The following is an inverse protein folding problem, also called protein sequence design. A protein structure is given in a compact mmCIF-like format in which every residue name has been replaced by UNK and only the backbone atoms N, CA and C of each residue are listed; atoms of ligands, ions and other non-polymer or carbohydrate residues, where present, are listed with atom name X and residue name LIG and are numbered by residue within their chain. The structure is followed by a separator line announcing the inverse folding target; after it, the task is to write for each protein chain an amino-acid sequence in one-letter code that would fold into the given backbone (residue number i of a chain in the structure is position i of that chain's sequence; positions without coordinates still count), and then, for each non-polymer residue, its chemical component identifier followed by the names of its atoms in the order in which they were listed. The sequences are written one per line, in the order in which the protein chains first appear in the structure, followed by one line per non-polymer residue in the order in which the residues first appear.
data_IF_553510686905
#
_entry.id   IF_553510686905
#
_cell.length_a   1.000
_cell.length_b   1.000
_cell.length_c   1.000
_cell.angle_alpha   90.00
_cell.angle_beta   90.00
_cell.angle_gamma   90.00
#
_symmetry.space_group_name_H-M   'P 1'
#
loop_
_entity.id
_entity.type
_entity.pdbx_description
1 polymer ?
#
# COMPACT_ATOMS: atom_id res chain seq x y z
N UNK A 1 0.69 9.36 -18.59
CA UNK A 1 0.44 9.73 -17.31
C UNK A 1 0.85 10.69 -16.97
N UNK A 2 0.51 11.55 -16.37
CA UNK A 2 1.33 12.76 -16.45
C UNK A 2 2.49 12.66 -15.14
N UNK A 3 3.11 12.68 -15.63
CA UNK A 3 4.85 12.57 -14.54
C UNK A 3 4.86 13.46 -13.76
N UNK A 4 3.96 14.67 -13.61
CA UNK A 4 4.54 15.55 -12.67
C UNK A 4 3.30 15.02 -11.62
N UNK A 5 2.42 14.76 -11.90
CA UNK A 5 1.66 13.47 -10.87
C UNK A 5 2.13 12.11 -10.20
N UNK A 6 2.06 11.50 -11.32
CA UNK A 6 2.83 10.40 -11.08
C UNK A 6 4.25 9.62 -12.07
N UNK A 7 5.38 9.25 -11.30
CA UNK A 7 6.50 8.90 -11.59
C UNK A 7 6.58 7.59 -10.72
N UNK A 8 6.47 6.37 -11.53
CA UNK A 8 6.36 5.08 -10.86
C UNK A 8 6.14 4.06 -11.63
N UNK A 9 7.41 2.97 -11.75
CA UNK A 9 6.78 1.77 -12.78
C UNK A 9 5.82 0.99 -12.18
N UNK A 10 5.30 0.48 -12.99
CA UNK A 10 4.03 -0.36 -12.23
C UNK A 10 3.66 -1.64 -13.49
N UNK A 11 3.02 -2.57 -12.68
CA UNK A 11 3.09 -3.63 -13.35
C UNK A 11 1.49 -4.15 -13.00
N UNK A 12 0.66 -4.19 -13.67
CA UNK A 12 -0.70 -4.93 -13.40
C UNK A 12 -0.75 -6.04 -12.56
N UNK A 13 -1.95 -6.46 -11.66
CA UNK A 13 -1.76 -7.27 -10.48
C UNK A 13 -1.96 -9.15 -12.03
N UNK A 14 -2.20 -8.73 -13.04
CA UNK A 14 -2.99 -9.91 -14.37
C UNK A 14 -1.56 -10.31 -14.51
N UNK A 15 -0.37 -9.83 -14.21
CA UNK A 15 1.03 -10.22 -14.65
C UNK A 15 1.88 -10.92 -13.37
N UNK A 16 1.05 -10.53 -12.20
CA UNK A 16 1.99 -11.33 -10.92
C UNK A 16 1.52 -13.02 -10.82
N UNK A 17 2.04 -13.46 -9.81
CA UNK A 17 1.98 -15.04 -9.43
C UNK A 17 3.17 -15.07 -8.38
N UNK A 18 1.99 -15.66 -7.04
CA UNK A 18 3.29 -15.72 -6.09
C UNK A 18 3.25 -17.13 -5.88
N UNK A 19 4.78 -17.82 -6.47
CA UNK A 19 4.50 -19.45 -6.04
C UNK A 19 5.07 -20.08 -4.59
N UNK A 20 5.03 -18.96 -3.97
CA UNK A 20 5.11 -19.52 -2.39
C UNK A 20 4.07 -19.96 -1.66
N UNK A 21 3.60 -21.23 -1.84
CA UNK A 21 2.75 -21.58 -1.37
C UNK A 21 1.54 -20.93 0.44
N UNK A 22 2.85 -20.40 1.17
CA UNK A 22 2.18 -19.66 2.27
C UNK A 22 1.66 -18.49 1.89
N UNK A 23 1.84 -17.93 0.73
CA UNK A 23 1.70 -16.36 0.06
C UNK A 23 0.10 -15.76 0.86
N UNK A 24 -0.74 -16.60 0.63
CA UNK A 24 -2.48 -16.42 0.30
C UNK A 24 -2.63 -16.68 2.32
N UNK A 25 -2.27 -17.41 2.71
CA UNK A 25 -2.42 -17.20 4.25
C UNK A 25 -1.79 -16.03 4.83
N UNK A 26 -0.46 -16.25 4.16
CA UNK A 26 0.25 -14.68 4.79
C UNK A 26 -0.52 -13.29 4.69
N UNK A 27 -1.21 -13.48 3.57
CA UNK A 27 -1.94 -12.03 3.03
C UNK A 27 -3.56 -12.22 3.81
N UNK A 28 -3.96 -13.47 3.74
CA UNK A 28 -5.20 -13.71 4.51
C UNK A 28 -4.68 -13.20 5.94
N UNK A 29 -4.19 -13.65 6.99
CA UNK A 29 -3.38 -13.99 8.12
C UNK A 29 -3.44 -11.92 8.16
N UNK A 30 -3.11 -11.58 7.68
CA UNK A 30 -2.23 -10.03 7.56
C UNK A 30 -3.70 -9.41 7.33
N UNK A 31 -4.40 -9.58 6.68
CA UNK A 31 -5.98 -8.63 6.57
C UNK A 31 -6.38 -9.15 7.74
N UNK A 32 -6.80 -9.98 8.44
CA UNK A 32 -7.39 -10.04 9.46
C UNK A 32 -6.80 -9.19 10.41
N UNK A 33 -5.49 -8.66 11.10
CA UNK A 33 -4.80 -7.78 11.38
C UNK A 33 -5.05 -6.38 11.25
N UNK A 34 -5.19 -6.15 9.93
CA UNK A 34 -5.45 -5.19 9.13
C UNK A 34 -6.86 -4.43 9.94
N UNK A 35 -7.91 -4.97 9.71
CA UNK A 35 -9.62 -5.04 9.89
C UNK A 35 -9.69 -4.30 11.33
N UNK A 36 -9.03 -5.13 11.72
CA UNK A 36 -8.64 -5.05 13.62
C UNK A 36 -8.53 -4.03 14.27
N UNK A 37 -7.12 -3.34 13.28
CA UNK A 37 -6.60 -2.34 13.91
C UNK A 37 -7.20 -1.37 13.17
N UNK A 38 -7.55 -1.43 11.59
CA UNK A 38 -8.91 -0.18 11.33
C UNK A 38 -9.88 0.00 12.17
N UNK A 39 -10.22 -0.70 12.93
CA UNK A 39 -11.13 -0.59 13.67
C UNK A 39 -13.08 -1.09 12.66
N UNK A 40 -12.50 -1.70 12.25
CA UNK A 40 -13.73 -2.21 11.29
C UNK A 40 -14.22 -3.95 11.71
N UNK A 41 -15.74 -2.92 12.09
CA UNK A 41 -16.69 -3.77 12.91
C UNK A 41 -16.75 -5.44 12.82
N UNK A 42 -16.90 -6.18 13.97
CA UNK A 42 -16.79 -7.67 14.11
C UNK A 42 -17.56 -8.29 13.31
N UNK A 43 -18.37 -8.02 12.72
CA UNK A 43 -19.57 -8.76 12.23
C UNK A 43 -19.56 -8.67 10.95
N UNK A 44 -18.92 -7.46 10.04
CA UNK A 44 -18.24 -7.26 8.60
C UNK A 44 -16.48 -8.06 8.35
N UNK A 45 -16.24 -8.48 9.65
CA UNK A 45 -14.26 -8.88 9.48
C UNK A 45 -14.33 -9.85 8.33
N UNK A 46 -15.25 -10.88 8.77
CA UNK A 46 -15.16 -12.33 7.89
C UNK A 46 -15.59 -12.23 6.19
N UNK A 47 -15.96 -11.28 6.20
CA UNK A 47 -16.06 -10.55 4.53
C UNK A 47 -15.52 -10.18 3.80
N UNK A 48 -14.12 -9.10 4.22
CA UNK A 48 -13.39 -8.90 3.93
C UNK A 48 -12.12 -9.61 3.29
N UNK A 49 -11.84 -8.99 2.27
CA UNK A 49 -10.60 -9.60 1.25
C UNK A 49 -9.86 -8.87 0.20
N UNK A 50 -8.61 -8.56 0.63
CA UNK A 50 -7.46 -8.50 0.00
C UNK A 50 -7.54 -8.59 -1.86
N UNK A 51 -7.72 -7.39 -2.45
CA UNK A 51 -7.59 -8.04 -3.84
C UNK A 51 -6.27 -7.35 -4.66
N UNK A 52 -5.59 -8.10 -4.81
CA UNK A 52 -4.26 -7.83 -5.36
C UNK A 52 -4.00 -6.84 -6.85
N UNK A 53 -4.27 -5.09 -6.15
CA UNK A 53 -4.79 -4.53 -7.71
C UNK A 53 -3.25 -4.07 -8.60
N UNK A 54 -1.67 -3.75 -8.40
CA UNK A 54 -0.87 -3.49 -8.75
C UNK A 54 0.59 -3.86 -8.42
N UNK A 55 1.42 -4.18 -8.54
CA UNK A 55 2.85 -3.51 -7.84
C UNK A 55 3.61 -2.55 -8.31
N UNK A 56 4.26 -1.81 -7.44
CA UNK A 56 4.92 -0.48 -7.65
C UNK A 56 6.12 -0.45 -7.68
N UNK A 57 7.07 -0.24 -8.29
CA UNK A 57 8.78 0.21 -8.15
C UNK A 57 8.97 1.46 -7.83
N UNK A 58 8.67 2.62 -7.23
CA UNK A 58 9.51 4.14 -6.56
C UNK A 58 11.28 3.84 -7.22
N UNK A 59 11.50 4.39 -7.70
CA UNK A 59 12.85 5.04 -8.19
C UNK A 59 13.20 6.14 -7.33
N UNK A 60 14.74 6.68 -7.34
CA UNK A 60 15.21 7.80 -6.87
C UNK A 60 14.24 9.20 -7.59
N UNK A 61 13.34 9.80 -7.02
CA UNK A 61 12.76 11.15 -7.57
C UNK A 61 11.13 10.97 -7.38
N UNK A 62 10.98 9.61 -7.49
CA UNK A 62 9.59 8.60 -7.88
C UNK A 62 8.44 9.27 -6.43
N UNK A 63 7.29 9.97 -6.95
CA UNK A 63 6.53 10.35 -5.82
C UNK A 63 5.05 10.40 -6.22
N UNK A 64 4.43 10.03 -5.31
CA UNK A 64 2.81 10.64 -5.68
C UNK A 64 2.01 11.80 -5.11
N UNK A 65 1.88 12.69 -5.89
CA UNK A 65 0.51 13.75 -5.05
C UNK A 65 -0.37 13.34 -4.06
N UNK A 66 -0.80 14.37 -3.03
CA UNK A 66 -1.67 13.87 -2.22
C UNK A 66 -3.45 13.45 -3.44
N UNK A 67 -3.94 12.93 -2.73
CA UNK A 67 -4.66 12.22 -3.64
C UNK A 67 -5.97 10.87 -2.69
N UNK A 68 -7.01 10.75 -2.95
CA UNK A 68 -7.56 9.92 -2.24
C UNK A 68 -8.24 8.65 -3.17
N UNK A 69 -8.45 7.05 -2.80
CA UNK A 69 -8.34 6.54 -3.43
C UNK A 69 -9.82 6.34 -4.27
N UNK A 70 -9.67 5.99 -5.18
CA UNK A 70 -11.38 5.82 -6.02
C UNK A 70 -11.70 4.56 -5.87
N UNK A 71 -12.81 4.02 -5.64
CA UNK A 71 -12.90 2.34 -6.03
C UNK A 71 -12.86 1.82 -6.61
N UNK A 72 -12.22 0.89 -6.74
CA UNK A 72 -12.07 0.26 -8.28
C UNK A 72 -12.32 -1.44 -7.89
N UNK A 73 -13.07 -2.12 -7.24
CA UNK A 73 -13.79 -3.14 -6.98
C UNK A 73 -15.25 -2.45 -6.25
N UNK A 74 -16.39 -3.19 -6.47
CA UNK A 74 -17.53 -3.26 -5.71
C UNK A 74 -17.08 -3.77 -4.43
N UNK A 75 -17.72 -2.61 -3.07
CA UNK A 75 -17.20 -3.31 -1.92
C UNK A 75 -16.05 -2.42 -1.74
N UNK A 76 -15.17 -2.05 -2.28
CA UNK A 76 -13.66 -1.59 -1.45
C UNK A 76 -13.78 -0.42 -0.73
N UNK A 77 -13.75 -0.15 0.30
CA UNK A 77 -13.27 0.57 1.87
C UNK A 77 -12.05 0.90 1.91
N UNK A 78 -11.01 0.24 1.75
CA UNK A 78 -9.53 1.04 1.41
C UNK A 78 -8.41 -0.12 0.80
N UNK A 79 -7.49 0.68 1.28
CA UNK A 79 -6.16 -0.08 0.71
C UNK A 79 -4.91 -0.58 1.77
N UNK A 80 -4.78 -1.62 1.12
CA UNK A 80 -3.51 -1.96 2.19
C UNK A 80 -2.12 -2.31 0.83
N UNK A 81 -1.12 -2.17 1.81
CA UNK A 81 0.30 -1.68 1.02
C UNK A 81 1.10 -2.44 1.33
N UNK A 82 1.77 -3.79 0.64
CA UNK A 82 2.50 -4.08 1.24
C UNK A 82 3.48 -4.10 0.76
N UNK A 83 5.22 -3.62 1.84
CA UNK A 83 6.25 -3.22 1.24
C UNK A 83 7.28 -4.27 1.21
N UNK A 84 7.27 -4.60 0.22
CA UNK A 84 8.35 -5.97 -0.33
C UNK A 84 9.94 -5.41 0.11
N UNK A 85 11.04 -6.67 0.74
CA UNK A 85 12.46 -6.44 0.98
C UNK A 85 13.10 -5.63 -0.10
N UNK A 86 13.05 -4.45 0.08
CA UNK A 86 14.34 -3.46 -0.69
C UNK A 86 14.78 -2.46 0.04
N UNK A 87 16.02 -2.05 -0.29
CA UNK A 87 16.91 -1.09 0.54
C UNK A 87 16.54 0.49 0.20
N UNK A 88 15.87 1.66 0.06
CA UNK A 88 15.65 2.83 0.27
C UNK A 88 15.68 4.01 1.60
N UNK A 89 16.07 4.98 0.59
CA UNK A 89 15.72 6.08 1.72
C UNK A 89 14.47 7.16 0.84
N UNK A 90 14.24 8.07 2.32
CA UNK A 90 12.78 8.52 1.66
C UNK A 90 11.50 7.44 1.56
N UNK A 91 10.36 8.05 0.55
CA UNK A 91 9.11 7.33 0.39
C UNK A 91 8.22 7.44 1.19
N UNK A 92 8.49 8.27 2.45
CA UNK A 92 7.64 8.29 3.44
C UNK A 92 5.99 8.49 2.65
N UNK A 93 5.07 8.26 3.36
CA UNK A 93 3.47 7.65 3.31
C UNK A 93 2.69 9.04 4.35
N UNK A 94 2.36 9.96 3.62
CA UNK A 94 1.51 10.78 4.39
C UNK A 94 0.12 10.72 4.25
N UNK A 95 -0.26 10.53 4.99
CA UNK A 95 -1.96 10.08 5.27
C UNK A 95 -2.60 11.44 5.98
N UNK A 96 -4.15 11.87 5.62
CA UNK A 96 -4.87 13.14 5.80
C UNK A 96 -6.35 12.57 5.98
N UNK A 97 -6.85 13.10 7.22
CA UNK A 97 -8.43 13.13 7.29
C UNK A 97 -8.83 13.97 8.01
N UNK A 98 -9.47 14.75 7.27
CA UNK A 98 -10.09 16.24 8.05
C UNK A 98 -8.81 16.90 8.24
N UNK A 99 -8.79 17.15 9.56
CA UNK A 99 -7.74 17.80 10.16
C UNK A 99 -6.14 17.00 10.73
N UNK A 100 -6.67 16.10 10.79
CA UNK A 100 -5.65 14.81 11.75
C UNK A 100 -4.68 14.40 10.47
N UNK A 101 -3.40 13.86 10.14
CA UNK A 101 -2.57 13.58 9.84
C UNK A 101 -1.37 12.72 10.45
N UNK A 102 -0.88 12.06 9.72
CA UNK A 102 -0.06 10.74 10.06
C UNK A 102 1.30 10.38 8.92
N UNK A 103 1.97 10.76 9.37
CA UNK A 103 3.59 10.47 8.45
C UNK A 103 4.20 9.14 8.64
N UNK A 104 4.30 8.13 7.95
CA UNK A 104 4.43 6.57 8.14
C UNK A 104 6.07 6.61 7.25
N UNK A 105 6.80 6.24 7.84
CA UNK A 105 8.45 5.76 7.33
C UNK A 105 7.93 4.17 6.87
N UNK A 106 9.02 3.70 6.00
CA UNK A 106 9.47 2.39 5.51
C UNK A 106 10.44 1.69 5.57
N UNK A 107 11.49 3.14 5.67
CA UNK A 107 12.83 2.90 4.85
C UNK A 107 14.05 2.50 6.42
N UNK A 108 13.41 2.08 7.52
CA UNK A 108 14.31 1.77 8.30
C UNK A 108 14.89 0.10 8.64
N UNK A 109 14.16 0.04 7.97
CA UNK A 109 14.05 -2.04 8.12
C UNK A 109 13.41 -2.55 6.63
N UNK A 110 13.38 -1.52 5.84
CA UNK A 110 13.09 -1.92 4.07
C UNK A 110 14.26 -2.87 3.62
N UNK A 111 15.48 -2.87 4.15
CA UNK A 111 16.18 -3.66 3.27
C UNK A 111 16.09 -5.38 3.33
N UNK A 112 15.63 -6.08 4.75
CA UNK A 112 15.24 -7.30 5.19
C UNK A 112 13.94 -7.63 5.56
N UNK A 113 13.40 -6.61 6.17
CA UNK A 113 11.47 -7.04 6.65
C UNK A 113 10.64 -6.34 5.31
N UNK A 114 9.51 -6.98 5.50
CA UNK A 114 8.28 -6.62 4.74
C UNK A 114 7.64 -5.46 5.93
N UNK A 115 6.98 -4.32 5.16
CA UNK A 115 6.37 -3.80 6.04
C UNK A 115 4.87 -3.46 5.48
N UNK A 116 3.71 -3.50 6.27
CA UNK A 116 2.63 -3.13 5.84
C UNK A 116 1.87 -1.73 6.02
N UNK A 117 1.17 -0.89 5.41
CA UNK A 117 0.27 0.66 5.59
C UNK A 117 -0.76 -0.01 5.21
N UNK A 118 -2.21 0.24 5.89
CA UNK A 118 -3.64 0.40 5.09
C UNK A 118 -3.98 1.74 6.18
N UNK A 119 -5.35 2.23 5.13
CA UNK A 119 -6.01 3.30 5.19
C UNK A 119 -7.10 3.22 4.55
N UNK A 120 -8.15 4.05 5.43
CA UNK A 120 -9.78 4.17 4.37
C UNK A 120 -9.60 4.95 3.03
N UNK A 121 -10.90 4.52 1.67
CA UNK A 121 -10.51 5.23 1.06
C UNK A 121 -10.82 6.53 1.06
N UNK A 122 -11.21 7.07 2.27
CA UNK A 122 -11.75 8.28 1.93
C UNK A 122 -10.43 9.42 2.70
N UNK A 123 -9.25 8.70 2.91
CA UNK A 123 -7.80 9.09 3.56
C UNK A 123 -7.20 9.75 2.30
N UNK A 124 -7.05 10.92 2.51
CA UNK A 124 -5.90 11.72 1.21
C UNK A 124 -4.39 11.27 1.44
N UNK A 125 -4.07 10.29 0.89
CA UNK A 125 -2.49 9.90 0.90
C UNK A 125 -1.48 10.62 -0.07
N UNK A 126 -0.65 10.74 -0.04
CA UNK A 126 0.70 11.09 -0.78
C UNK A 126 2.23 10.27 -0.23
N UNK A 127 2.67 10.22 -1.30
CA UNK A 127 3.90 9.26 -1.31
C UNK A 127 5.12 10.16 -1.57
N UNK A 128 6.13 10.65 -0.76
CA UNK A 128 7.22 11.36 -0.32
C UNK A 128 8.34 11.06 -1.62
N UNK A 129 9.15 11.61 -2.24
CA UNK A 129 10.09 11.31 -3.42
C UNK A 129 10.69 10.15 -2.49
N UNK A 130 11.05 9.23 -2.83
CA UNK A 130 12.21 8.36 -2.72
C UNK A 130 14.18 9.23 -3.24
N UNK A 131 14.67 9.23 -2.07
CA UNK A 131 16.04 9.76 -1.92
C UNK A 131 16.84 9.14 -2.54
N UNK A 132 16.94 7.50 -2.76
CA UNK A 132 17.62 6.55 -2.79
C UNK A 132 17.08 5.54 -2.93
N UNK A 133 17.68 4.18 -3.65
CA UNK A 133 17.41 3.13 -3.77
C UNK A 133 16.08 3.24 -4.16
N UNK A 134 15.29 1.61 -3.99
CA UNK A 134 13.94 1.74 -4.32
C UNK A 134 12.99 1.50 -3.70
N UNK A 135 12.00 1.67 -3.62
CA UNK A 135 10.84 1.36 -2.62
C UNK A 135 9.96 0.34 -3.64
N UNK A 136 9.61 -1.04 -3.38
CA UNK A 136 8.80 -2.13 -3.64
C UNK A 136 7.78 -2.23 -3.23
N UNK A 137 6.61 -2.28 -3.89
CA UNK A 137 5.50 -2.43 -3.14
C UNK A 137 4.19 -3.05 -3.60
N UNK A 138 3.64 -4.11 -3.32
CA UNK A 138 1.91 -4.64 -3.59
C UNK A 138 1.09 -3.68 -2.84
N UNK A 139 -0.03 -3.32 -3.70
CA UNK A 139 -1.43 -2.82 -3.53
C UNK A 139 -2.34 -3.54 -3.79
N UNK A 140 -3.17 -3.99 -2.70
CA UNK A 140 -4.25 -4.15 -2.46
C UNK A 140 -5.76 -3.50 -2.53
N UNK A 141 -6.88 -4.03 -2.93
CA UNK A 141 -8.10 -3.14 -2.82
C UNK A 141 -8.58 -4.51 -1.32
N UNK A 142 -8.81 -3.23 -0.40
CA UNK A 142 -10.05 -3.97 0.86
C UNK A 142 -10.92 -3.63 0.52
#
# INVERSE_FOLDING_TARGET
MDETVRKTLQISAKRISFLNPKWDGFVKDLVLEVIRKLGVPAPNRSNVRAELYKHLLYEEGDKFKPHKDTEKIDGMFGTLVICLPSEHEGGEVYLQHGKDSLELSTATTSAYGYYYLAWYADVTHEIKPVRKGYRWVLTYNL
#
